data_IF_144681138208
#
_entry.id   IF_144681138208
#
_cell.length_a   1.000
_cell.length_b   1.000
_cell.length_c   1.000
_cell.angle_alpha   90.00
_cell.angle_beta   90.00
_cell.angle_gamma   90.00
#
_symmetry.space_group_name_H-M   'P 1'
#
loop_
_entity.id
_entity.type
_entity.pdbx_description
1 polymer ?
#
# COMPACT_ATOMS: atom_id res chain seq x y z
N UNK A 1 -8.76 -6.89 -68.72
CA UNK A 1 -10.40 -7.09 -67.74
C UNK A 1 -10.01 -5.75 -66.34
N UNK A 2 -9.91 -4.86 -66.23
CA UNK A 2 -10.46 -4.02 -64.60
C UNK A 2 -9.42 -3.84 -63.64
N UNK A 3 -9.13 -2.90 -63.35
CA UNK A 3 -8.69 -2.82 -62.20
C UNK A 3 -9.67 -2.82 -60.94
N UNK A 4 -9.05 -2.83 -59.59
CA UNK A 4 -9.46 -3.18 -58.24
C UNK A 4 -8.91 -3.43 -56.86
N UNK A 5 -7.63 -3.30 -57.00
CA UNK A 5 -6.56 -2.80 -55.99
C UNK A 5 -6.11 -1.72 -55.36
N UNK A 6 -6.34 -0.22 -55.94
CA UNK A 6 -6.20 1.07 -55.10
C UNK A 6 -7.19 1.97 -54.51
N UNK A 7 -8.35 1.16 -54.71
CA UNK A 7 -9.28 2.14 -54.00
C UNK A 7 -9.39 1.71 -52.18
N UNK A 8 -9.39 0.78 -51.48
CA UNK A 8 -9.64 0.43 -50.55
C UNK A 8 -8.98 0.86 -49.57
N UNK A 9 -7.41 1.51 -49.32
CA UNK A 9 -6.31 1.64 -48.57
C UNK A 9 -6.70 3.52 -48.56
N UNK A 10 -7.40 3.67 -49.82
CA UNK A 10 -7.99 5.37 -49.55
C UNK A 10 -8.94 5.82 -48.69
N UNK A 11 -9.84 4.51 -49.07
CA UNK A 11 -10.99 5.33 -48.33
C UNK A 11 -11.26 4.77 -46.63
N UNK A 12 -10.10 3.94 -46.48
CA UNK A 12 -10.06 3.93 -44.89
C UNK A 12 -8.91 4.92 -44.35
N UNK A 13 -8.19 5.26 -44.65
CA UNK A 13 -7.40 6.55 -44.48
C UNK A 13 -7.99 7.58 -44.21
N UNK A 14 -9.04 8.32 -45.19
CA UNK A 14 -9.57 9.15 -45.05
C UNK A 14 -10.65 9.46 -44.01
N UNK A 15 -11.23 8.56 -43.65
CA UNK A 15 -12.14 7.92 -42.49
C UNK A 15 -11.71 7.58 -40.91
N UNK A 16 -10.09 7.59 -40.92
CA UNK A 16 -9.33 7.39 -39.33
C UNK A 16 -8.96 8.85 -39.30
N UNK A 17 -8.57 9.69 -40.54
CA UNK A 17 -8.27 11.43 -40.39
C UNK A 17 -9.26 11.95 -39.63
N UNK A 18 -11.05 11.72 -40.43
CA UNK A 18 -11.75 12.33 -39.74
C UNK A 18 -12.61 12.09 -38.25
N UNK A 19 -12.30 10.79 -37.98
CA UNK A 19 -12.42 10.17 -36.57
C UNK A 19 -11.39 10.91 -35.78
N UNK A 20 -10.24 10.72 -36.03
CA UNK A 20 -9.03 11.80 -35.23
C UNK A 20 -9.75 13.20 -34.71
N UNK A 21 -10.64 13.61 -35.53
CA UNK A 21 -10.78 15.12 -35.22
C UNK A 21 -12.05 15.35 -34.20
N UNK A 22 -12.63 13.78 -33.97
CA UNK A 22 -13.88 13.94 -33.24
C UNK A 22 -13.77 13.62 -31.95
N UNK A 23 -12.36 13.07 -31.34
CA UNK A 23 -12.17 12.95 -30.21
C UNK A 23 -10.84 13.68 -29.75
N UNK A 24 -10.71 14.42 -28.91
CA UNK A 24 -9.37 15.14 -28.21
C UNK A 24 -8.68 13.39 -27.93
N UNK A 25 -6.87 13.98 -28.67
CA UNK A 25 -6.51 12.76 -28.60
C UNK A 25 -6.08 12.36 -26.63
N UNK A 26 -6.48 11.50 -26.13
CA UNK A 26 -5.97 10.99 -25.04
C UNK A 26 -5.22 11.74 -24.21
N UNK A 27 -3.89 11.85 -25.03
CA UNK A 27 -2.80 12.54 -24.05
C UNK A 27 -2.68 14.05 -24.41
N UNK A 28 -4.28 14.75 -24.95
CA UNK A 28 -4.45 16.42 -25.00
C UNK A 28 -5.72 16.01 -23.52
N UNK A 29 -5.99 15.78 -22.92
CA UNK A 29 -6.93 15.84 -21.87
C UNK A 29 -6.10 15.09 -20.66
N UNK A 30 -6.34 16.00 -19.25
CA UNK A 30 -5.63 16.18 -18.10
C UNK A 30 -5.81 14.82 -17.52
N UNK A 31 -6.43 13.96 -17.82
CA UNK A 31 -6.59 12.26 -17.17
C UNK A 31 -5.25 11.51 -18.25
N UNK A 32 -5.22 11.91 -19.34
CA UNK A 32 -4.01 11.11 -20.19
C UNK A 32 -2.83 11.87 -19.91
N UNK A 33 -2.62 12.99 -19.16
CA UNK A 33 -1.65 13.80 -18.26
C UNK A 33 -1.16 12.88 -17.29
N UNK A 34 -2.13 12.62 -16.61
CA UNK A 34 -2.05 12.37 -15.41
C UNK A 34 -1.57 10.97 -15.40
N UNK A 35 -2.10 9.75 -16.11
CA UNK A 35 -1.91 8.71 -16.61
C UNK A 35 -0.10 8.64 -17.38
N UNK A 36 0.47 9.10 -18.48
CA UNK A 36 1.45 9.46 -18.56
C UNK A 36 2.43 10.03 -17.75
N UNK A 37 2.65 10.48 -16.95
CA UNK A 37 3.27 11.13 -15.47
C UNK A 37 3.32 9.91 -14.19
N UNK A 38 1.99 9.53 -13.87
CA UNK A 38 2.38 8.06 -13.14
C UNK A 38 2.84 7.30 -13.63
N UNK A 39 2.99 6.58 -15.03
CA UNK A 39 3.53 5.37 -15.68
C UNK A 39 5.01 5.43 -16.10
N UNK A 40 5.31 7.20 -16.00
CA UNK A 40 6.71 7.15 -16.29
C UNK A 40 7.93 6.55 -15.62
N UNK A 41 8.73 6.35 -16.70
CA UNK A 41 10.22 5.50 -16.15
C UNK A 41 11.15 6.70 -16.16
N UNK A 42 11.02 8.40 -16.91
CA UNK A 42 11.68 9.34 -16.40
C UNK A 42 11.40 9.85 -15.19
N UNK A 43 10.86 9.04 -14.26
CA UNK A 43 10.58 9.55 -12.70
C UNK A 43 12.02 9.51 -11.69
N UNK A 44 12.27 9.96 -10.78
CA UNK A 44 13.72 9.08 -9.97
C UNK A 44 13.05 7.81 -9.32
N UNK A 45 11.90 8.29 -8.92
CA UNK A 45 11.46 6.95 -8.25
C UNK A 45 10.38 6.60 -9.03
N UNK A 46 9.89 5.71 -9.58
CA UNK A 46 8.95 5.24 -10.52
C UNK A 46 7.70 4.78 -9.29
N UNK A 47 6.35 5.53 -10.21
CA UNK A 47 5.16 5.89 -9.22
C UNK A 47 4.23 4.10 -9.68
N UNK A 48 3.82 4.25 -10.96
CA UNK A 48 3.07 3.50 -11.16
C UNK A 48 1.64 3.32 -11.03
N UNK A 49 0.35 2.37 -10.72
CA UNK A 49 -0.83 2.03 -10.35
C UNK A 49 -0.25 1.91 -9.15
N UNK A 50 0.28 1.21 -9.02
CA UNK A 50 0.38 0.75 -7.16
C UNK A 50 1.17 0.91 -6.36
N UNK A 51 2.05 2.20 -6.89
CA UNK A 51 2.64 3.65 -6.30
C UNK A 51 1.30 4.58 -5.63
N UNK A 52 0.76 4.33 -6.18
CA UNK A 52 -0.42 5.42 -5.88
C UNK A 52 -1.15 4.90 -4.68
N UNK A 53 -0.92 4.04 -4.17
CA UNK A 53 -1.83 3.34 -3.32
C UNK A 53 -0.31 2.76 -2.14
N UNK A 54 0.22 2.64 -2.29
CA UNK A 54 1.78 2.38 -1.89
C UNK A 54 2.24 3.44 -0.81
N UNK A 55 2.48 4.58 -1.65
CA UNK A 55 3.02 5.49 -0.98
C UNK A 55 1.87 6.40 0.11
N UNK A 56 0.40 6.41 -0.10
CA UNK A 56 0.06 6.98 1.25
C UNK A 56 -0.13 5.61 2.40
N UNK A 57 -0.13 4.24 2.05
CA UNK A 57 -0.26 3.35 3.32
C UNK A 57 1.05 2.86 4.08
N UNK A 58 1.98 3.12 3.55
CA UNK A 58 3.15 3.30 3.95
C UNK A 58 3.80 4.46 4.79
N UNK A 59 2.86 5.39 4.25
CA UNK A 59 3.45 6.38 4.71
C UNK A 59 2.56 7.05 5.86
N UNK A 60 1.68 6.43 6.01
CA UNK A 60 0.71 6.64 7.39
C UNK A 60 1.46 5.23 7.98
N UNK A 61 1.41 4.11 7.87
CA UNK A 61 2.53 3.26 8.33
C UNK A 61 3.80 3.71 9.62
N UNK A 62 4.30 4.54 8.76
CA UNK A 62 5.49 5.05 9.50
C UNK A 62 5.31 6.14 9.86
N UNK A 63 4.66 7.15 9.66
CA UNK A 63 4.26 8.08 10.72
C UNK A 63 3.81 7.64 12.28
N UNK A 64 2.67 6.60 12.12
CA UNK A 64 2.20 6.23 13.09
C UNK A 64 3.14 5.39 14.09
N UNK A 65 3.97 4.36 13.69
CA UNK A 65 5.02 3.53 13.89
C UNK A 65 6.18 4.53 14.34
N UNK A 66 6.84 6.11 14.10
CA UNK A 66 7.27 6.90 14.80
C UNK A 66 6.82 7.29 15.98
N UNK A 67 5.63 7.76 15.76
CA UNK A 67 4.83 8.69 16.92
C UNK A 67 4.83 7.81 18.40
N UNK A 68 4.16 6.56 18.17
CA UNK A 68 3.90 5.51 18.97
C UNK A 68 4.91 5.33 19.59
N UNK A 69 6.08 4.98 18.77
CA UNK A 69 7.28 4.43 19.27
C UNK A 69 7.45 5.24 20.73
N UNK A 70 7.56 6.36 20.03
CA UNK A 70 8.30 7.47 20.92
C UNK A 70 7.19 8.36 21.90
N UNK A 71 6.05 8.17 21.61
CA UNK A 71 4.93 8.78 22.95
C UNK A 71 3.92 8.17 23.10
N UNK A 72 3.69 6.49 22.72
CA UNK A 72 1.97 6.08 23.23
C UNK A 72 2.00 5.48 24.39
N UNK A 73 1.00 5.77 25.42
CA UNK A 73 0.95 5.29 26.44
C UNK A 73 0.85 3.84 26.78
N UNK A 74 0.84 3.62 28.29
CA UNK A 74 1.09 1.96 28.47
C UNK A 74 -0.89 1.17 28.15
N UNK A 75 -0.50 0.15 27.57
CA UNK A 75 -1.40 -0.75 26.34
C UNK A 75 -1.69 -1.54 27.59
N UNK A 76 -2.89 -1.82 27.55
CA UNK A 76 -3.55 -3.36 28.52
C UNK A 76 -3.66 -4.15 26.72
N UNK A 77 -2.73 -5.20 27.33
CA UNK A 77 -2.87 -6.42 26.59
C UNK A 77 -3.72 -7.40 26.65
N UNK A 78 -3.39 -7.95 27.98
CA UNK A 78 -4.54 -9.25 28.26
C UNK A 78 -5.95 -8.86 28.59
N UNK A 79 -5.97 -7.62 28.84
CA UNK A 79 -7.85 -7.41 29.52
C UNK A 79 -7.72 -8.17 31.32
N UNK A 80 -6.41 -7.78 31.79
CA UNK A 80 -6.46 -7.86 33.37
C UNK A 80 -6.30 -6.54 33.84
N UNK A 81 -6.38 -5.19 33.14
CA UNK A 81 -5.78 -4.22 33.58
C UNK A 81 -4.61 -3.87 34.31
N UNK A 82 -3.63 -4.07 33.25
CA UNK A 82 -2.19 -4.47 33.86
C UNK A 82 -1.59 -3.64 32.62
N UNK A 83 -1.59 -2.73 32.42
CA UNK A 83 -1.04 -1.67 30.94
C UNK A 83 0.60 -1.79 31.16
N UNK A 84 1.14 -2.72 29.83
CA UNK A 84 2.46 -2.13 29.88
C UNK A 84 3.17 -1.33 28.92
N UNK A 85 4.37 -0.56 29.33
CA UNK A 85 4.76 0.33 28.70
C UNK A 85 5.28 -0.07 27.61
N UNK A 86 5.54 0.58 26.25
CA UNK A 86 6.19 0.22 25.51
C UNK A 86 7.14 1.70 24.75
N UNK A 87 6.81 2.40 25.01
CA UNK A 87 7.42 3.73 23.91
C UNK A 87 8.74 4.25 25.28
N UNK A 88 9.39 5.34 24.27
CA UNK A 88 10.55 5.55 24.76
C UNK A 88 9.98 6.48 26.25
N UNK A 89 9.30 7.69 26.03
CA UNK A 89 8.93 8.75 26.86
C UNK A 89 8.33 7.92 27.97
N UNK A 90 8.37 6.72 28.29
CA UNK A 90 7.43 6.24 29.36
C UNK A 90 8.49 5.17 29.83
N UNK A 91 10.02 5.43 29.81
CA UNK A 91 10.73 4.46 30.40
C UNK A 91 11.66 3.94 29.44
N UNK A 92 11.26 3.65 28.24
CA UNK A 92 11.84 2.45 27.45
C UNK A 92 13.15 2.77 26.94
N UNK A 93 14.10 2.21 26.39
CA UNK A 93 15.40 2.53 25.48
C UNK A 93 15.12 1.60 24.27
N UNK A 94 15.99 1.99 23.35
CA UNK A 94 15.69 1.76 21.82
C UNK A 94 15.71 -0.44 21.86
N UNK A 95 16.12 -0.89 22.53
CA UNK A 95 16.10 -2.13 22.99
C UNK A 95 14.67 -3.02 23.75
N UNK A 96 14.38 -2.39 24.29
CA UNK A 96 12.80 -2.47 25.27
C UNK A 96 11.95 -1.54 24.86
N UNK A 97 12.06 -0.54 24.20
CA UNK A 97 10.92 -0.29 23.36
C UNK A 97 10.21 -1.04 22.08
N UNK A 98 9.00 -1.15 21.91
CA UNK A 98 7.95 -2.19 21.33
C UNK A 98 6.69 -1.15 21.60
N UNK A 99 6.06 -1.35 20.06
CA UNK A 99 4.60 -1.25 19.91
C UNK A 99 3.59 -2.39 20.44
N UNK A 100 2.98 -2.23 21.36
CA UNK A 100 2.62 -3.84 22.48
C UNK A 100 1.43 -3.76 20.70
N UNK A 101 1.33 -4.93 21.13
CA UNK A 101 -0.63 -5.59 20.57
C UNK A 101 -1.38 -4.96 21.09
N UNK A 102 -2.58 -5.21 19.91
CA UNK A 102 -4.08 -4.81 20.32
C UNK A 102 -4.20 -5.76 21.47
N UNK A 103 -5.32 -5.13 21.81
CA UNK A 103 -6.11 -6.17 23.50
C UNK A 103 -6.61 -7.53 23.18
N UNK A 104 -6.25 -8.56 23.59
CA UNK A 104 -6.83 -10.07 23.23
C UNK A 104 -7.98 -9.54 23.33
N UNK A 105 -9.04 -9.27 24.11
CA UNK A 105 -10.48 -9.21 23.92
C UNK A 105 -11.47 -8.32 22.82
N UNK A 106 -10.82 -7.32 22.04
CA UNK A 106 -10.92 -7.15 20.85
C UNK A 106 -10.69 -8.37 19.56
N UNK A 107 -9.57 -8.91 19.91
CA UNK A 107 -9.40 -10.20 18.71
C UNK A 107 -9.10 -10.30 17.80
N UNK A 108 -10.13 -11.05 17.24
CA UNK A 108 -9.64 -10.10 15.38
C UNK A 108 -10.74 -9.47 14.80
N UNK A 109 -11.21 -8.97 15.86
CA UNK A 109 -12.55 -7.65 15.46
C UNK A 109 -11.65 -6.53 14.87
N UNK A 110 -11.67 -6.00 13.57
CA UNK A 110 -11.42 -4.64 13.52
C UNK A 110 -11.98 -3.53 14.18
N UNK A 111 -10.37 -3.05 14.41
CA UNK A 111 -10.76 -1.82 15.55
C UNK A 111 -10.16 -0.70 15.26
N UNK A 112 -10.75 0.11 13.82
CA UNK A 112 -10.19 1.48 13.48
C UNK A 112 -10.08 2.41 14.35
N UNK A 113 -10.30 3.81 14.31
CA UNK A 113 -9.95 5.09 15.24
C UNK A 113 -11.33 4.81 15.45
N UNK A 114 -12.33 5.55 14.98
CA UNK A 114 -13.83 5.68 14.84
C UNK A 114 -14.67 4.24 15.52
N UNK A 115 -13.91 3.57 15.96
CA UNK A 115 -14.88 2.08 16.54
C UNK A 115 -14.42 2.70 18.44
N UNK A 116 -13.80 3.34 18.52
CA UNK A 116 -13.63 3.67 20.33
C UNK A 116 -14.44 5.18 20.30
N UNK A 117 -14.55 5.33 22.03
CA UNK A 117 -15.42 6.12 22.03
C UNK A 117 -14.39 7.31 22.26
N UNK A 118 -13.19 7.27 22.29
CA UNK A 118 -12.38 8.32 22.50
C UNK A 118 -10.37 8.50 21.84
N UNK A 119 -9.81 9.15 21.44
CA UNK A 119 -8.73 8.33 21.05
C UNK A 119 -7.82 8.11 22.43
N UNK A 120 -7.90 8.56 23.46
CA UNK A 120 -7.50 7.49 24.77
C UNK A 120 -7.47 6.20 24.93
N UNK A 121 -9.29 6.03 24.94
CA UNK A 121 -9.68 4.49 24.46
C UNK A 121 -8.99 3.82 23.74
N UNK A 122 -8.98 4.09 22.25
CA UNK A 122 -7.60 3.84 21.47
C UNK A 122 -6.80 3.52 21.51
N UNK A 123 -6.18 4.65 22.17
CA UNK A 123 -4.55 4.56 22.24
C UNK A 123 -4.34 3.33 23.65
N UNK A 124 -5.04 3.53 24.48
CA UNK A 124 -5.30 1.83 25.67
C UNK A 124 -5.47 0.89 25.05
N UNK A 125 -6.45 0.54 23.93
CA UNK A 125 -6.55 -1.22 23.40
C UNK A 125 -5.31 -1.23 22.74
N UNK A 126 -3.96 -0.36 22.55
CA UNK A 126 -3.21 -1.00 21.43
C UNK A 126 -3.66 -0.87 19.96
N UNK A 127 -4.60 0.32 19.30
CA UNK A 127 -5.08 0.59 18.14
C UNK A 127 -3.92 0.86 17.28
N UNK A 128 -2.95 1.33 17.71
CA UNK A 128 -2.18 1.99 16.73
C UNK A 128 -1.47 0.80 16.37
N UNK A 129 -1.22 -0.52 16.85
CA UNK A 129 -0.58 -1.78 16.70
C UNK A 129 -1.15 -2.22 15.13
N UNK A 130 -2.56 -2.41 15.23
CA UNK A 130 -3.73 -2.69 14.11
C UNK A 130 -3.52 -1.59 12.86
N UNK A 131 -3.65 -0.61 12.93
CA UNK A 131 -3.02 0.24 12.21
C UNK A 131 -2.02 0.04 11.09
N UNK A 132 -0.87 -0.16 11.80
CA UNK A 132 0.47 0.13 11.13
C UNK A 132 0.51 -1.23 10.51
N UNK A 133 0.42 -2.15 11.14
CA UNK A 133 0.53 -3.90 10.99
C UNK A 133 -0.62 -3.77 9.24
N UNK A 134 -1.85 -3.49 9.11
CA UNK A 134 -2.46 -3.55 8.04
C UNK A 134 -2.16 -2.37 7.16
N UNK A 135 -1.99 -1.81 7.53
CA UNK A 135 -1.18 -0.36 6.23
C UNK A 135 -0.03 -0.62 6.17
N UNK A 136 1.01 -1.63 6.52
CA UNK A 136 2.36 -1.46 6.53
C UNK A 136 2.21 -3.20 5.19
N UNK A 137 1.16 -4.11 6.24
CA UNK A 137 1.27 -5.42 5.01
C UNK A 137 0.59 -4.64 3.25
N UNK A 138 -0.43 -4.40 3.45
CA UNK A 138 -0.85 -3.37 2.10
C UNK A 138 0.23 -2.42 1.08
N UNK A 139 0.84 -1.88 2.39
CA UNK A 139 1.94 -1.21 1.35
C UNK A 139 3.26 -2.08 0.78
N UNK A 140 3.25 -3.39 2.01
CA UNK A 140 4.22 -4.25 1.06
C UNK A 140 3.66 -4.93 -0.14
N UNK A 141 2.32 -5.41 -0.40
CA UNK A 141 1.71 -5.71 -1.29
C UNK A 141 1.80 -5.28 -2.48
N UNK A 142 1.38 -4.12 -1.96
CA UNK A 142 1.55 -2.71 -3.38
C UNK A 142 3.00 -2.54 -4.20
N UNK A 143 4.14 -2.28 -3.45
CA UNK A 143 5.14 -2.70 -3.45
C UNK A 143 5.54 -3.51 -4.33
N UNK A 144 5.12 -4.73 -3.80
CA UNK A 144 5.45 -5.83 -5.04
C UNK A 144 4.80 -6.12 -6.25
N UNK A 145 3.71 -5.25 -6.09
CA UNK A 145 3.11 -4.93 -7.95
C UNK A 145 3.72 -3.90 -8.28
N UNK A 146 4.15 -3.07 -7.38
CA UNK A 146 4.95 -2.09 -8.27
C UNK A 146 6.12 -2.19 -8.97
N UNK A 147 6.78 -3.35 -8.04
CA UNK A 147 7.94 -3.95 -8.85
C UNK A 147 7.41 -5.21 -10.36
N UNK A 148 6.97 -5.16 -9.91
CA UNK A 148 6.78 -6.50 -11.24
C UNK A 148 5.88 -5.82 -12.32
N UNK A 149 5.03 -4.09 -12.10
CA UNK A 149 4.67 -3.45 -12.73
C UNK A 149 5.85 -2.36 -13.71
N UNK A 150 6.55 -2.53 -12.91
CA UNK A 150 7.80 -1.80 -13.77
C UNK A 150 8.66 -2.70 -14.32
N UNK A 151 9.18 -3.82 -13.94
CA UNK A 151 9.54 -5.25 -14.84
C UNK A 151 8.83 -5.39 -16.31
N UNK A 152 7.57 -5.01 -16.06
CA UNK A 152 6.91 -4.86 -17.59
C UNK A 152 7.41 -4.03 -18.18
N UNK A 153 6.83 -2.59 -17.71
CA UNK A 153 7.48 -1.74 -18.77
C UNK A 153 9.09 -1.46 -18.93
N UNK A 154 9.65 -1.96 -18.14
CA UNK A 154 10.87 -2.26 -19.29
C UNK A 154 11.62 -3.29 -19.61
N UNK A 155 10.72 -4.64 -19.90
CA UNK A 155 10.49 -5.31 -20.62
C UNK A 155 11.29 -6.14 -19.97
N UNK A 156 11.70 -6.29 -18.66
CA UNK A 156 12.60 -7.18 -17.97
C UNK A 156 11.82 -8.64 -17.60
N UNK A 157 12.43 -9.88 -17.26
CA UNK A 157 11.74 -11.00 -16.72
C UNK A 157 11.30 -10.78 -15.07
N UNK A 158 9.65 -11.25 -15.19
CA UNK A 158 9.32 -10.84 -13.39
C UNK A 158 9.94 -11.27 -12.67
N UNK A 159 11.15 -12.07 -12.51
CA UNK A 159 11.68 -12.99 -11.53
C UNK A 159 11.82 -12.24 -10.08
N UNK A 160 12.14 -11.13 -10.02
CA UNK A 160 12.28 -9.82 -8.58
C UNK A 160 11.52 -10.00 -7.77
N UNK A 161 9.81 -9.44 -8.71
CA UNK A 161 8.49 -9.51 -8.06
C UNK A 161 8.14 -11.38 -7.31
N UNK A 162 8.45 -11.89 -8.15
CA UNK A 162 8.14 -13.38 -7.65
C UNK A 162 9.53 -13.59 -6.60
N UNK A 163 10.38 -13.49 -6.41
CA UNK A 163 11.29 -13.80 -5.25
C UNK A 163 11.01 -12.63 -4.35
N UNK A 164 10.43 -11.47 -4.52
CA UNK A 164 9.68 -10.60 -2.96
C UNK A 164 8.53 -11.30 -2.55
N UNK A 165 7.88 -12.38 -3.00
CA UNK A 165 6.49 -13.22 -3.03
C UNK A 165 7.16 -13.66 -1.83
N UNK A 166 8.03 -14.13 -1.33
CA UNK A 166 8.58 -14.87 -0.36
C UNK A 166 8.96 -14.05 0.53
N UNK A 167 9.39 -12.99 1.06
CA UNK A 167 9.20 -12.41 2.26
C UNK A 167 7.95 -11.82 2.63
N UNK A 168 7.02 -11.18 1.85
CA UNK A 168 5.84 -11.26 1.88
C UNK A 168 4.83 -12.68 2.99
N UNK A 169 5.14 -13.51 2.08
CA UNK A 169 4.36 -14.90 2.71
C UNK A 169 5.16 -15.14 4.00
N UNK A 170 6.40 -14.69 4.43
CA UNK A 170 6.92 -15.49 5.58
C UNK A 170 6.39 -13.99 6.60
N UNK A 171 6.70 -12.71 6.21
CA UNK A 171 5.79 -12.00 7.28
C UNK A 171 4.10 -12.11 7.85
N UNK A 172 3.76 -12.64 6.52
CA UNK A 172 2.20 -12.76 6.97
C UNK A 172 2.00 -14.23 7.26
N UNK A 173 2.83 -15.13 7.30
CA UNK A 173 3.08 -16.72 8.22
C UNK A 173 3.18 -16.53 9.42
N UNK A 174 4.14 -15.18 9.27
CA UNK A 174 4.76 -15.19 11.01
C UNK A 174 3.52 -14.39 11.96
N UNK A 175 3.04 -13.41 11.22
CA UNK A 175 1.45 -12.44 11.83
C UNK A 175 0.52 -13.80 12.47
N UNK A 176 0.27 -14.28 11.24
CA UNK A 176 -0.71 -15.49 11.32
C UNK A 176 -0.55 -16.23 12.32
N UNK A 177 1.12 -16.73 12.70
CA UNK A 177 1.03 -17.03 13.82
C UNK A 177 1.48 -17.00 14.76
N UNK A 178 1.89 -15.88 14.87
CA UNK A 178 2.23 -14.91 16.54
C UNK A 178 0.25 -14.56 16.74
N UNK A 179 -0.55 -14.13 15.71
CA UNK A 179 -1.87 -14.48 16.33
C UNK A 179 -3.03 -15.35 16.11
N UNK A 180 -2.27 -16.62 15.96
CA UNK A 180 -2.69 -17.66 16.19
C UNK A 180 -2.44 -18.42 17.58
N UNK A 181 -0.67 -18.50 17.92
CA UNK A 181 -0.40 -18.81 18.87
C UNK A 181 -0.53 -17.99 20.81
N UNK A 182 -0.92 -16.34 20.29
CA UNK A 182 -1.26 -15.80 21.47
C UNK A 182 -2.33 -15.81 21.63
N UNK A 183 -3.65 -16.83 21.79
CA UNK A 183 -4.80 -17.20 22.28
C UNK A 183 -4.54 -18.64 22.66
#
# INVERSE_FOLDING_TARGET
MISAYGGSQIFMEQNIGQLAIKYPKFSSLLWGHFCNWITSTENRLYIGWFGVLMIPTLLTATSVFIIAFIAAPPVDIDGIREPVSGSLLYGNNIISSAIIPTFAAIGLHFYPIWKAASVDEWLYNGGPYELIVLHFLLGVAYYMGREWELIFRLGMRPWIAVASTCLLLLRWGLLCLEFLLEK
#
